data_IF_966262664440
#
_entry.id   IF_966262664440
#
_cell.length_a   1.000
_cell.length_b   1.000
_cell.length_c   1.000
_cell.angle_alpha   90.00
_cell.angle_beta   90.00
_cell.angle_gamma   90.00
#
_symmetry.space_group_name_H-M   'P 1'
#
loop_
_entity.id
_entity.type
_entity.pdbx_description
1 polymer ?
#
# COMPACT_ATOMS: atom_id res chain seq x y z
N UNK A 1 74.38 0.73 15.81
CA UNK A 1 74.28 0.12 14.74
C UNK A 1 74.51 0.06 13.29
N UNK A 2 74.63 -0.63 12.51
CA UNK A 2 75.13 -0.14 11.38
C UNK A 2 74.17 -0.72 9.92
N UNK A 3 73.74 -0.05 8.91
CA UNK A 3 73.04 -0.18 8.02
C UNK A 3 73.43 -1.44 7.36
N UNK A 4 72.68 -2.19 6.66
CA UNK A 4 73.08 -3.56 5.64
C UNK A 4 73.71 -2.82 4.21
N UNK A 5 74.39 -2.97 3.89
CA UNK A 5 75.10 -2.99 2.79
C UNK A 5 73.92 -3.19 1.53
N UNK A 6 73.42 -2.00 0.94
CA UNK A 6 72.32 -1.85 -0.32
C UNK A 6 73.03 -2.46 -1.42
N UNK A 7 72.64 -3.60 -1.88
CA UNK A 7 73.28 -4.06 -3.64
C UNK A 7 72.49 -3.33 -4.77
N UNK A 8 72.84 -3.22 -6.05
CA UNK A 8 71.84 -2.84 -7.02
C UNK A 8 71.08 -4.49 -7.46
N UNK A 9 69.83 -3.94 -8.12
CA UNK A 9 69.03 -5.04 -8.25
C UNK A 9 69.27 -6.21 -9.18
N UNK A 10 70.28 -5.47 -9.71
CA UNK A 10 71.23 -6.58 -11.19
C UNK A 10 71.78 -7.61 -10.67
N UNK A 11 72.24 -7.57 -9.08
CA UNK A 11 73.29 -8.59 -7.97
C UNK A 11 72.12 -9.56 -7.89
N UNK A 12 72.62 -10.89 -7.88
CA UNK A 12 71.16 -11.99 -7.14
C UNK A 12 71.91 -11.84 -5.65
N UNK A 13 71.97 -11.15 -5.05
CA UNK A 13 71.97 -11.01 -3.88
C UNK A 13 71.17 -10.12 -2.81
N UNK A 14 70.44 -10.91 -1.90
CA UNK A 14 69.44 -10.05 -0.89
C UNK A 14 67.95 -10.40 -1.63
N UNK A 15 66.75 -9.36 -1.20
CA UNK A 15 65.53 -10.18 -1.67
C UNK A 15 65.85 -9.45 -3.04
N UNK A 16 66.59 -9.58 -4.28
CA UNK A 16 66.45 -9.23 -5.65
C UNK A 16 65.29 -9.88 -5.99
N UNK A 17 64.89 -10.87 -5.89
CA UNK A 17 63.69 -11.54 -6.74
C UNK A 17 62.37 -10.58 -6.52
N UNK A 18 62.19 -10.26 -4.97
CA UNK A 18 60.98 -9.28 -4.86
C UNK A 18 60.98 -8.08 -5.21
N UNK A 19 62.35 -7.54 -5.00
CA UNK A 19 62.71 -6.51 -5.64
C UNK A 19 62.43 -6.00 -7.24
N UNK A 20 62.50 -7.13 -7.75
CA UNK A 20 62.11 -7.37 -9.38
C UNK A 20 60.43 -7.33 -9.42
N UNK A 21 60.04 -8.04 -8.83
CA UNK A 21 58.70 -8.30 -8.92
C UNK A 21 58.07 -7.38 -8.59
N UNK A 22 58.07 -5.75 -8.38
CA UNK A 22 57.58 -4.93 -8.04
C UNK A 22 55.95 -4.32 -8.88
N UNK A 23 54.94 -5.24 -8.62
CA UNK A 23 53.42 -5.64 -9.54
C UNK A 23 53.30 -4.26 -9.81
N UNK A 24 53.24 -3.88 -10.81
CA UNK A 24 52.90 -2.60 -11.33
C UNK A 24 51.64 -2.75 -11.51
N UNK A 25 50.77 -2.93 -10.78
CA UNK A 25 49.09 -3.40 -11.11
C UNK A 25 48.74 -1.67 -11.59
N UNK A 26 48.32 -2.13 -13.36
CA UNK A 26 47.74 -1.04 -14.15
C UNK A 26 46.00 -1.33 -13.09
N UNK A 27 46.21 0.21 -13.30
CA UNK A 27 44.28 0.73 -12.68
C UNK A 27 43.13 0.30 -13.82
N UNK A 28 43.42 -0.97 -13.88
CA UNK A 28 42.34 -1.73 -14.98
C UNK A 28 41.16 -1.49 -13.82
N UNK A 29 40.18 -0.56 -14.38
CA UNK A 29 38.85 -0.70 -13.60
C UNK A 29 37.67 -1.58 -13.81
N UNK A 30 37.96 -2.82 -13.18
CA UNK A 30 37.45 -3.95 -13.81
C UNK A 30 36.03 -3.75 -13.99
N UNK A 31 35.47 -4.14 -14.91
CA UNK A 31 33.65 -3.78 -15.66
C UNK A 31 33.26 -4.96 -14.68
N UNK A 32 31.23 -4.54 -14.39
CA UNK A 32 30.59 -5.52 -14.10
C UNK A 32 30.59 -6.15 -15.48
N UNK A 33 30.02 -7.79 -15.70
CA UNK A 33 29.34 -8.56 -16.71
C UNK A 33 28.41 -7.19 -17.18
N UNK A 34 27.60 -7.12 -16.09
CA UNK A 34 26.39 -6.01 -16.96
C UNK A 34 26.85 -5.04 -17.64
N UNK A 35 27.71 -4.21 -17.08
CA UNK A 35 27.94 -3.02 -17.87
C UNK A 35 28.51 -3.79 -19.61
N UNK A 36 29.27 -4.70 -19.44
CA UNK A 36 29.66 -5.06 -20.85
C UNK A 36 28.16 -5.76 -21.73
N UNK A 37 27.25 -6.20 -21.27
CA UNK A 37 26.07 -6.81 -21.91
C UNK A 37 24.96 -5.60 -22.24
N UNK A 38 25.19 -4.71 -21.17
CA UNK A 38 24.08 -4.12 -21.38
C UNK A 38 24.56 -2.66 -22.67
N UNK A 39 23.63 -2.83 -23.33
CA UNK A 39 23.82 -1.62 -24.62
C UNK A 39 22.55 -1.15 -24.42
N UNK A 40 23.26 0.26 -23.91
CA UNK A 40 21.81 1.35 -23.63
C UNK A 40 21.36 1.91 -24.94
N UNK A 41 20.13 1.44 -25.44
CA UNK A 41 19.57 1.71 -26.95
C UNK A 41 19.03 2.85 -26.94
N UNK A 42 19.52 3.95 -26.86
CA UNK A 42 19.52 4.94 -27.47
C UNK A 42 18.37 5.74 -28.01
N UNK A 43 18.02 5.39 -29.68
CA UNK A 43 17.17 6.26 -30.49
C UNK A 43 15.78 5.44 -30.39
N UNK A 44 15.38 4.55 -29.67
CA UNK A 44 14.02 4.47 -29.58
C UNK A 44 13.15 4.37 -27.79
N UNK A 45 12.96 5.44 -27.76
CA UNK A 45 11.95 5.60 -26.24
C UNK A 45 10.95 5.14 -26.85
N UNK A 46 10.16 4.58 -25.60
CA UNK A 46 8.89 4.20 -26.33
C UNK A 46 7.98 5.44 -25.98
N UNK A 47 6.98 5.73 -26.94
CA UNK A 47 6.32 6.85 -27.20
C UNK A 47 5.54 7.03 -25.73
N UNK A 48 5.71 8.24 -24.99
CA UNK A 48 4.94 8.60 -23.61
C UNK A 48 3.85 8.80 -23.73
N UNK A 49 2.94 9.27 -24.90
CA UNK A 49 1.48 9.60 -25.25
C UNK A 49 1.25 7.88 -25.25
N UNK A 50 1.65 7.15 -26.46
CA UNK A 50 1.20 5.66 -26.51
C UNK A 50 1.44 4.99 -25.00
N UNK A 51 2.30 5.41 -24.62
CA UNK A 51 2.41 4.52 -22.66
C UNK A 51 1.22 4.89 -21.97
N UNK A 52 0.86 6.31 -22.22
CA UNK A 52 -0.05 7.15 -20.93
C UNK A 52 -1.51 7.12 -21.44
N UNK A 53 -2.11 6.29 -22.57
CA UNK A 53 -2.73 6.18 -23.18
C UNK A 53 -3.52 4.80 -23.37
N UNK A 54 -2.17 3.82 -23.26
CA UNK A 54 -2.33 2.18 -23.00
C UNK A 54 -2.57 2.23 -21.52
N UNK A 55 -2.21 2.96 -20.35
CA UNK A 55 -2.22 2.69 -19.14
C UNK A 55 -3.81 3.49 -18.76
N UNK A 56 -3.73 4.54 -19.48
CA UNK A 56 -5.70 5.21 -19.21
C UNK A 56 -6.33 4.33 -19.77
N UNK A 57 -6.17 3.47 -20.60
CA UNK A 57 -6.98 2.16 -21.16
C UNK A 57 -7.29 1.55 -19.99
N UNK A 58 -6.45 0.61 -18.77
CA UNK A 58 -5.87 -0.70 -18.75
C UNK A 58 -6.79 -0.23 -17.11
N UNK A 59 -6.57 1.18 -16.98
CA UNK A 59 -8.01 1.72 -15.89
C UNK A 59 -8.92 0.72 -15.51
N UNK A 60 -9.73 0.52 -16.33
CA UNK A 60 -11.23 -0.29 -16.29
C UNK A 60 -12.40 0.97 -15.83
N UNK A 61 -13.33 0.24 -15.97
CA UNK A 61 -14.63 0.96 -16.09
C UNK A 61 -14.27 1.57 -14.27
N UNK A 62 -14.87 2.05 -13.83
CA UNK A 62 -14.92 3.00 -12.46
C UNK A 62 -15.89 1.98 -11.22
N UNK A 63 -15.77 1.85 -10.29
CA UNK A 63 -16.18 0.94 -9.56
C UNK A 63 -17.74 1.24 -9.41
N UNK A 64 -17.90 2.95 -9.20
CA UNK A 64 -19.48 3.30 -9.32
C UNK A 64 -20.21 2.73 -9.88
N UNK A 65 -20.07 2.30 -11.21
CA UNK A 65 -20.65 2.22 -12.10
C UNK A 65 -21.14 0.61 -12.37
N UNK A 66 -19.94 -0.54 -11.95
CA UNK A 66 -19.59 -1.72 -11.53
C UNK A 66 -20.84 -2.33 -10.57
N UNK A 67 -21.07 -1.29 -9.15
CA UNK A 67 -21.79 -1.73 -7.92
C UNK A 67 -22.61 -0.70 -7.60
N UNK A 68 -23.32 -0.16 -8.31
CA UNK A 68 -23.97 1.47 -7.91
C UNK A 68 -25.56 0.23 -8.64
N UNK A 69 -26.08 0.48 -7.49
CA UNK A 69 -27.71 0.30 -7.39
C UNK A 69 -28.22 1.52 -7.16
N UNK A 70 -29.09 2.09 -8.42
CA UNK A 70 -29.99 2.93 -8.56
C UNK A 70 -29.38 4.67 -7.79
N UNK A 71 -27.94 4.34 -7.71
CA UNK A 71 -27.40 6.11 -7.41
C UNK A 71 -28.04 6.03 -6.03
N UNK A 72 -27.91 5.20 -5.30
CA UNK A 72 -28.19 5.25 -3.70
C UNK A 72 -27.38 5.58 -3.13
N UNK A 73 -26.82 6.98 -2.36
CA UNK A 73 -25.70 7.20 -1.60
C UNK A 73 -25.57 6.28 -0.26
N UNK A 74 -24.07 6.18 -0.05
CA UNK A 74 -23.72 5.39 0.96
C UNK A 74 -24.34 5.93 2.53
N UNK A 75 -24.73 6.89 2.31
CA UNK A 75 -25.38 7.55 3.67
C UNK A 75 -26.17 6.59 4.08
N UNK A 76 -27.57 6.24 3.18
CA UNK A 76 -28.38 5.46 3.42
C UNK A 76 -28.12 4.37 4.02
N UNK A 77 -27.19 4.04 4.21
CA UNK A 77 -26.91 2.17 4.73
C UNK A 77 -25.95 2.83 6.06
N UNK A 78 -26.00 4.34 6.67
CA UNK A 78 -25.44 4.29 8.04
C UNK A 78 -26.43 3.60 9.17
N UNK A 79 -27.26 3.68 9.11
CA UNK A 79 -28.57 3.31 10.22
C UNK A 79 -28.52 1.51 10.19
N UNK A 80 -28.65 1.16 10.89
CA UNK A 80 -28.91 -0.32 11.36
C UNK A 80 -30.26 -0.59 11.40
N UNK A 81 -30.84 -1.74 10.82
CA UNK A 81 -32.43 -2.06 11.20
C UNK A 81 -32.90 -1.85 12.38
N UNK A 82 -31.95 -2.47 13.65
CA UNK A 82 -31.83 -2.04 15.20
C UNK A 82 -32.31 -0.75 15.45
N UNK A 83 -31.37 -0.26 14.95
CA UNK A 83 -31.48 1.60 15.67
C UNK A 83 -32.44 1.81 14.76
N UNK A 84 -32.93 1.66 13.56
CA UNK A 84 -34.66 2.20 13.28
C UNK A 84 -35.67 2.21 13.36
N UNK A 85 -35.22 0.56 14.05
CA UNK A 85 -36.43 -0.25 14.88
C UNK A 85 -36.73 0.29 15.96
N UNK A 86 -35.44 0.84 17.58
CA UNK A 86 -35.79 1.02 18.38
C UNK A 86 -35.17 2.56 18.96
N UNK A 87 -34.38 3.03 18.03
CA UNK A 87 -33.78 4.54 18.04
C UNK A 87 -34.61 5.50 17.69
N UNK A 88 -35.83 5.12 16.71
CA UNK A 88 -36.92 6.00 16.07
C UNK A 88 -37.93 6.13 17.61
N UNK A 89 -38.28 7.24 17.72
CA UNK A 89 -39.25 7.14 18.46
C UNK A 89 -40.15 7.04 18.09
N UNK A 90 -41.03 5.82 17.92
CA UNK A 90 -42.38 5.44 17.60
C UNK A 90 -43.15 6.18 17.83
N UNK A 91 -44.76 6.46 17.12
CA UNK A 91 -45.90 6.53 17.54
C UNK A 91 -46.60 5.68 18.19
N UNK A 92 -46.58 5.50 19.42
CA UNK A 92 -47.69 4.43 20.12
C UNK A 92 -48.30 3.17 19.40
N UNK A 93 -48.58 3.98 17.51
CA UNK A 93 -49.49 2.84 17.01
C UNK A 93 -48.81 1.90 16.62
N UNK A 94 -49.68 0.73 16.54
CA UNK A 94 -49.19 -0.51 15.65
C UNK A 94 -49.05 0.09 14.17
N UNK A 95 -48.07 -0.62 13.70
CA UNK A 95 -47.72 -0.29 12.13
C UNK A 95 -48.76 -0.41 11.23
N UNK A 96 -48.73 0.26 10.42
CA UNK A 96 -50.07 0.60 9.42
C UNK A 96 -50.12 -0.66 8.39
N UNK A 97 -51.16 -1.58 8.41
CA UNK A 97 -50.89 -3.06 7.42
C UNK A 97 -50.61 -2.53 5.91
N UNK A 98 -49.93 -2.93 5.44
CA UNK A 98 -49.65 -2.25 3.52
C UNK A 98 -50.89 -2.43 2.89
N UNK A 99 -51.03 -1.08 2.63
CA UNK A 99 -52.02 -0.60 1.42
C UNK A 99 -51.79 -1.13 0.54
N UNK A 100 -52.34 -1.63 -0.48
CA UNK A 100 -52.27 -1.43 -2.09
C UNK A 100 -52.66 -0.60 -2.94
N UNK A 101 -51.74 -0.01 -3.87
CA UNK A 101 -51.47 1.33 -4.37
C UNK A 101 -52.11 0.81 -5.69
N UNK A 102 -53.44 1.09 -5.98
CA UNK A 102 -54.16 0.66 -7.47
C UNK A 102 -53.62 1.47 -9.04
N UNK A 103 -53.00 2.51 -8.38
CA UNK A 103 -52.87 3.25 -9.29
C UNK A 103 -50.83 2.85 -9.76
N UNK A 104 -50.78 3.08 -8.89
CA UNK A 104 -49.07 2.33 -8.97
C UNK A 104 -48.96 0.64 -9.15
N UNK A 105 -50.54 0.03 -9.34
CA UNK A 105 -50.18 -1.52 -9.50
C UNK A 105 -49.00 -2.41 -8.19
N UNK A 106 -48.82 -1.91 -7.24
CA UNK A 106 -47.79 -2.03 -6.40
C UNK A 106 -48.27 -1.91 -4.97
N UNK A 107 -47.45 -2.35 -3.74
CA UNK A 107 -47.52 -2.40 -2.53
C UNK A 107 -47.07 -0.99 -2.17
N UNK A 108 -47.75 0.07 -1.43
CA UNK A 108 -47.12 1.26 -0.82
C UNK A 108 -45.48 0.87 -0.34
N UNK A 109 -44.48 1.68 -0.19
CA UNK A 109 -43.35 1.28 0.17
C UNK A 109 -43.54 1.57 2.15
N UNK A 110 -42.81 0.40 2.40
CA UNK A 110 -43.09 0.32 3.56
C UNK A 110 -42.03 1.27 4.52
N UNK A 111 -41.89 1.44 5.86
CA UNK A 111 -40.88 2.52 6.71
C UNK A 111 -39.80 2.05 6.25
N UNK A 112 -39.46 0.36 6.18
CA UNK A 112 -38.14 0.19 5.57
C UNK A 112 -37.30 0.36 4.32
N UNK A 113 -38.36 0.79 3.65
CA UNK A 113 -38.06 1.15 2.48
C UNK A 113 -37.80 2.76 2.05
N UNK A 114 -38.17 3.60 2.98
CA UNK A 114 -37.30 5.19 3.48
C UNK A 114 -36.64 4.82 4.73
N UNK A 115 -35.60 4.49 4.55
CA UNK A 115 -34.97 4.39 5.77
C UNK A 115 -34.27 5.64 6.36
N UNK A 116 -33.80 5.70 7.78
CA UNK A 116 -33.70 7.06 8.39
C UNK A 116 -32.46 7.41 7.62
N UNK A 117 -32.48 8.63 7.25
CA UNK A 117 -31.00 9.13 6.38
C UNK A 117 -30.31 9.96 7.89
N UNK A 118 -29.04 8.86 8.02
CA UNK A 118 -28.04 8.93 9.48
C UNK A 118 -28.07 10.27 8.93
N UNK A 119 -28.21 11.14 10.48
CA UNK A 119 -26.89 12.49 10.83
C UNK A 119 -25.78 11.91 11.32
N UNK A 120 -25.23 12.04 11.41
CA UNK A 120 -23.99 11.82 12.18
C UNK A 120 -24.03 12.20 13.96
N UNK A 121 -25.10 11.89 14.34
CA UNK A 121 -24.99 12.40 15.35
C UNK A 121 -25.42 11.29 16.04
N UNK A 122 -23.94 11.03 17.05
CA UNK A 122 -23.74 10.21 17.92
C UNK A 122 -23.92 9.00 18.61
N UNK A 123 -22.83 8.57 17.17
CA UNK A 123 -22.71 6.89 18.45
C UNK A 123 -21.28 7.89 19.01
N UNK A 124 -21.89 7.47 20.38
CA UNK A 124 -21.48 7.97 22.02
C UNK A 124 -20.25 7.74 21.69
N UNK A 125 -18.67 8.14 21.10
CA UNK A 125 -17.58 8.18 21.08
C UNK A 125 -16.63 7.65 22.47
N UNK A 126 -17.35 7.33 23.36
CA UNK A 126 -16.69 6.12 23.79
C UNK A 126 -16.66 4.45 23.35
N UNK A 127 -18.16 4.44 22.64
CA UNK A 127 -17.89 2.73 21.94
C UNK A 127 -16.69 2.40 20.77
N UNK A 128 -16.84 3.51 19.99
CA UNK A 128 -15.97 3.08 19.17
C UNK A 128 -14.59 3.66 19.31
N UNK A 129 -14.40 4.30 20.22
CA UNK A 129 -12.61 4.15 20.68
C UNK A 129 -12.76 3.09 21.46
N UNK A 130 -13.12 2.21 22.38
CA UNK A 130 -13.15 1.33 22.92
C UNK A 130 -13.11 -0.13 22.51
N UNK A 131 -13.03 -0.29 20.95
CA UNK A 131 -13.36 -1.32 20.08
C UNK A 131 -12.20 -1.01 19.28
N UNK A 132 -11.53 0.10 19.20
CA UNK A 132 -10.49 0.55 18.14
C UNK A 132 -9.10 0.36 19.48
N UNK A 133 -9.41 0.64 20.42
CA UNK A 133 -8.10 0.62 21.86
C UNK A 133 -7.98 -1.04 21.52
N UNK A 134 -8.90 -2.25 22.05
CA UNK A 134 -8.71 -3.22 22.49
C UNK A 134 -8.01 -4.49 21.15
N UNK A 135 -8.61 -3.51 19.88
CA UNK A 135 -7.78 -4.55 18.85
C UNK A 135 -6.42 -3.76 18.33
N UNK A 136 -5.77 -2.58 19.08
CA UNK A 136 -4.78 -2.33 19.01
C UNK A 136 -3.36 -2.51 20.02
N UNK A 137 -3.87 -3.38 21.38
CA UNK A 137 -3.67 -3.69 22.28
C UNK A 137 -3.87 -5.38 21.85
N UNK A 138 -4.55 -6.06 21.60
CA UNK A 138 -4.62 -7.44 20.70
C UNK A 138 -3.45 -7.62 19.58
N UNK A 139 -3.40 -6.25 18.72
CA UNK A 139 -2.26 -6.20 17.82
C UNK A 139 -0.56 -6.66 18.43
N UNK A 140 -0.13 -5.83 19.16
CA UNK A 140 0.83 -5.57 20.29
C UNK A 140 1.42 -6.64 20.88
N UNK A 141 0.22 -7.30 21.33
CA UNK A 141 0.64 -8.86 22.08
C UNK A 141 0.92 -10.03 20.81
N UNK A 142 0.97 -9.42 20.04
CA UNK A 142 1.16 -11.10 18.63
C UNK A 142 2.52 -10.79 18.01
N UNK A 143 3.25 -9.46 18.44
CA UNK A 143 4.52 -9.28 17.44
C UNK A 143 5.97 -10.52 17.72
N UNK A 144 6.12 -11.61 16.86
CA UNK A 144 7.06 -12.11 17.69
C UNK A 144 8.34 -10.92 17.47
N UNK A 145 8.79 -10.60 18.95
CA UNK A 145 10.36 -10.18 18.61
C UNK A 145 11.33 -10.40 18.36
N UNK A 146 11.75 -10.46 16.69
CA UNK A 146 12.61 -10.71 15.79
C UNK A 146 13.52 -9.56 16.02
N UNK A 147 14.65 -9.50 16.63
CA UNK A 147 15.73 -8.70 16.52
C UNK A 147 16.43 -8.63 15.57
N UNK A 148 16.42 -7.75 14.74
CA UNK A 148 17.53 -7.32 13.87
C UNK A 148 17.49 -5.55 13.86
N UNK A 149 18.88 -5.52 14.74
CA UNK A 149 19.09 -4.36 14.99
C UNK A 149 19.88 -3.87 13.62
N UNK A 150 19.32 -2.41 13.43
CA UNK A 150 19.94 -1.68 11.95
C UNK A 150 20.72 -1.02 13.16
N UNK A 151 22.13 -1.00 12.96
CA UNK A 151 23.60 0.00 12.96
C UNK A 151 23.65 0.77 11.65
N UNK A 152 23.21 1.94 12.29
CA UNK A 152 23.64 3.34 11.05
C UNK A 152 24.93 3.70 12.13
N UNK A 153 25.97 4.34 11.10
CA UNK A 153 27.30 4.41 11.34
C UNK A 153 28.20 3.86 11.23
#
# INVERSE_FOLDING_TARGET
MSQPCKYSNKVLIGNWAEERLHFTRDCEMANSSYRMDYMPHMPHRPDAVMCQRAFRRSEGLPLRQLFSHHDVPSSHCLVSQYDESYGRQASSSLPTLHSWNSFKLARVPERSDHPIQGIKHSLDSRWVLMQFSLRFELMLENIPVNGYGYQLY
#
